data_IF_372526628209
#
_entry.id   IF_372526628209
#
_cell.length_a   1.000
_cell.length_b   1.000
_cell.length_c   1.000
_cell.angle_alpha   90.00
_cell.angle_beta   90.00
_cell.angle_gamma   90.00
#
_symmetry.space_group_name_H-M   'P 1'
#
loop_
_entity.id
_entity.type
_entity.pdbx_description
1 polymer ?
#
# COMPACT_ATOMS: atom_id res chain seq x y z
N UNK A 1 4.25 -19.57 4.64
CA UNK A 1 4.44 -18.49 4.36
C UNK A 1 5.07 -17.18 5.30
N UNK A 2 4.68 -16.00 4.53
CA UNK A 2 5.79 -14.57 5.08
C UNK A 2 5.04 -14.35 6.91
N UNK A 3 5.45 -14.09 7.66
CA UNK A 3 4.84 -13.41 8.95
C UNK A 3 4.42 -12.30 8.50
N UNK A 4 3.06 -12.13 8.26
CA UNK A 4 2.21 -10.34 7.38
C UNK A 4 1.03 -10.15 8.49
N UNK A 5 0.33 -9.63 8.75
CA UNK A 5 -0.76 -8.82 9.90
C UNK A 5 -1.68 -9.58 8.96
N UNK A 6 -1.77 -9.80 7.41
CA UNK A 6 -3.22 -10.41 7.06
C UNK A 6 -3.22 -11.58 7.61
N UNK A 7 -2.39 -12.29 8.27
CA UNK A 7 -2.45 -13.61 8.80
C UNK A 7 -3.48 -13.53 10.23
N UNK A 8 -3.37 -12.24 10.99
CA UNK A 8 -3.36 -11.85 12.41
C UNK A 8 -4.78 -11.21 12.50
N UNK A 9 -4.94 -10.17 11.40
CA UNK A 9 -6.45 -9.31 11.78
C UNK A 9 -7.09 -8.55 10.13
N UNK A 10 -7.92 -8.29 9.93
CA UNK A 10 -9.27 -8.62 11.21
C UNK A 10 -9.35 -9.93 11.84
N UNK A 11 -9.47 -11.08 10.85
CA UNK A 11 -9.88 -12.58 11.56
C UNK A 11 -8.21 -13.15 11.33
N UNK A 12 -8.02 -13.84 12.64
CA UNK A 12 -7.00 -14.83 12.89
C UNK A 12 -6.89 -15.65 12.54
N UNK A 13 -5.79 -15.85 11.25
CA UNK A 13 -6.21 -17.00 10.45
C UNK A 13 -4.82 -18.41 11.02
N UNK A 14 -5.75 -19.20 11.07
CA UNK A 14 -4.42 -20.67 11.56
C UNK A 14 -3.55 -21.34 9.83
N UNK A 15 -2.50 -20.54 10.24
CA UNK A 15 -1.73 -20.86 9.19
C UNK A 15 -0.98 -22.06 8.74
N UNK A 16 -1.43 -23.10 10.49
CA UNK A 16 -0.89 -24.51 10.74
C UNK A 16 -1.79 -25.49 10.05
N UNK A 17 -2.74 -25.16 9.71
CA UNK A 17 -4.08 -26.32 9.14
C UNK A 17 -3.51 -26.51 7.69
N UNK A 18 -2.21 -27.03 7.74
CA UNK A 18 -1.63 -27.30 6.15
C UNK A 18 -1.81 -28.25 5.92
N UNK A 19 -2.06 -28.75 4.52
CA UNK A 19 -2.40 -30.25 3.57
C UNK A 19 -0.93 -30.14 3.03
N UNK A 20 -0.26 -31.66 2.84
CA UNK A 20 0.75 -32.27 2.04
C UNK A 20 0.37 -31.99 0.67
N UNK A 21 0.82 -31.93 -0.37
CA UNK A 21 0.53 -31.88 -1.73
C UNK A 21 1.62 -32.18 -2.71
N UNK A 22 1.67 -32.89 -4.07
CA UNK A 22 2.88 -32.72 -5.12
C UNK A 22 2.83 -31.50 -5.49
N UNK A 23 4.11 -31.58 -5.38
CA UNK A 23 4.51 -30.07 -6.04
C UNK A 23 4.66 -30.05 -7.15
N UNK A 24 4.55 -29.19 -8.17
CA UNK A 24 4.31 -29.01 -9.35
C UNK A 24 5.32 -29.57 -10.31
N UNK A 25 5.63 -30.34 -11.48
CA UNK A 25 6.63 -30.71 -11.89
C UNK A 25 7.67 -30.07 -12.52
N UNK A 26 6.74 -28.90 -12.57
CA UNK A 26 7.83 -27.50 -12.81
C UNK A 26 8.53 -26.69 -12.15
N UNK A 27 8.88 -27.12 -10.72
CA UNK A 27 9.31 -27.07 -9.60
C UNK A 27 10.78 -27.82 -9.14
N UNK A 28 10.50 -28.60 -10.00
CA UNK A 28 12.21 -29.39 -9.72
C UNK A 28 13.32 -29.52 -10.00
N UNK A 29 13.71 -27.90 -10.83
CA UNK A 29 14.27 -27.38 -11.20
C UNK A 29 14.74 -26.12 -10.07
N UNK A 30 13.94 -25.87 -8.90
CA UNK A 30 14.28 -25.13 -7.81
C UNK A 30 14.57 -26.13 -6.77
N UNK A 31 14.80 -27.34 -7.08
CA UNK A 31 15.33 -28.31 -5.67
C UNK A 31 14.08 -28.10 -4.75
N UNK A 32 13.24 -28.20 -5.13
CA UNK A 32 11.73 -28.51 -4.51
C UNK A 32 11.69 -29.79 -4.61
N UNK A 33 11.25 -30.52 -2.78
CA UNK A 33 11.10 -31.62 -3.16
C UNK A 33 9.82 -32.18 -3.93
N UNK A 34 9.36 -33.51 -3.92
CA UNK A 34 8.19 -34.07 -4.57
C UNK A 34 6.45 -33.84 -3.63
N UNK A 35 6.95 -33.24 -2.53
CA UNK A 35 5.22 -32.20 -1.72
C UNK A 35 5.92 -31.29 -1.45
N UNK A 36 4.64 -29.92 -0.85
CA UNK A 36 5.12 -29.23 -0.64
C UNK A 36 3.34 -29.27 0.51
N UNK A 37 3.83 -27.92 1.43
CA UNK A 37 2.85 -27.90 2.75
C UNK A 37 2.16 -26.22 2.60
N UNK A 38 0.41 -26.39 2.46
CA UNK A 38 0.19 -25.41 2.07
C UNK A 38 -1.21 -24.90 2.75
N UNK A 39 -1.83 -24.23 2.82
CA UNK A 39 -3.30 -24.34 3.17
C UNK A 39 -4.39 -23.91 1.58
N UNK A 40 -5.03 -24.89 2.20
CA UNK A 40 -6.67 -24.99 1.36
C UNK A 40 -7.09 -23.45 0.86
N UNK A 41 -7.42 -22.79 0.20
CA UNK A 41 -7.88 -21.39 -0.16
C UNK A 41 -8.99 -21.40 -0.50
N UNK A 42 -9.30 -22.65 -2.04
CA UNK A 42 -10.34 -22.80 -2.59
C UNK A 42 -10.80 -24.50 -2.24
N UNK A 43 -12.13 -24.83 -3.26
CA UNK A 43 -12.47 -26.09 -2.98
C UNK A 43 -12.13 -26.44 -4.60
N UNK A 44 -12.07 -25.74 -5.24
CA UNK A 44 -11.04 -25.76 -6.39
C UNK A 44 -9.93 -25.83 -6.49
N UNK A 45 -9.39 -27.11 -6.92
CA UNK A 45 -7.89 -27.37 -6.51
C UNK A 45 -6.86 -26.89 -7.45
N UNK A 46 -6.93 -26.00 -8.74
CA UNK A 46 -6.38 -25.85 -9.84
C UNK A 46 -5.24 -24.65 -9.72
N UNK A 47 -3.94 -24.41 -10.21
CA UNK A 47 -3.02 -23.47 -9.94
C UNK A 47 -4.15 -22.07 -10.36
N UNK A 48 -3.36 -21.22 -9.68
CA UNK A 48 -4.03 -19.86 -9.86
C UNK A 48 -3.08 -19.15 -10.45
N UNK A 49 -3.84 -17.67 -10.78
CA UNK A 49 -2.75 -16.60 -11.01
C UNK A 49 -1.66 -16.49 -10.01
N UNK A 50 -0.62 -16.01 -10.64
CA UNK A 50 1.06 -15.64 -9.68
C UNK A 50 1.76 -14.68 -10.75
N UNK A 51 2.51 -13.99 -9.54
CA UNK A 51 3.53 -12.87 -10.44
C UNK A 51 4.94 -13.28 -10.11
N UNK A 52 6.13 -12.88 -11.06
CA UNK A 52 7.14 -13.24 -10.49
C UNK A 52 7.65 -12.58 -9.00
N UNK A 53 8.27 -13.06 -8.09
CA UNK A 53 8.44 -12.08 -6.66
C UNK A 53 9.08 -11.46 -7.07
N UNK A 54 10.55 -11.80 -7.68
CA UNK A 54 11.75 -11.25 -7.88
C UNK A 54 11.56 -9.77 -9.16
N UNK A 55 10.26 -9.40 -9.24
CA UNK A 55 10.47 -8.52 -10.46
C UNK A 55 9.52 -7.15 -9.27
N UNK A 56 9.10 -7.68 -8.13
CA UNK A 56 8.38 -6.36 -7.35
C UNK A 56 9.24 -6.29 -6.08
N UNK A 57 10.83 -5.93 -6.57
CA UNK A 57 11.32 -5.10 -5.34
C UNK A 57 11.74 -3.38 -5.75
N UNK A 58 10.09 -2.90 -5.49
CA UNK A 58 9.98 -1.54 -5.34
C UNK A 58 9.46 -0.88 -4.45
N UNK A 59 10.10 0.12 -4.23
CA UNK A 59 9.36 0.84 -2.44
C UNK A 59 7.81 0.89 -2.19
N UNK A 60 6.85 0.66 -3.41
CA UNK A 60 5.74 0.30 -2.71
C UNK A 60 5.07 -0.58 -3.23
N UNK A 61 5.68 -1.65 -3.63
CA UNK A 61 5.61 -3.13 -3.96
C UNK A 61 5.91 -4.03 -2.68
N UNK A 62 4.73 -5.22 -2.37
CA UNK A 62 4.54 -6.24 -0.95
C UNK A 62 4.20 -7.55 -1.59
N UNK A 63 4.94 -8.13 -1.10
CA UNK A 63 4.36 -9.68 -1.63
C UNK A 63 4.15 -10.69 0.06
N UNK A 64 2.71 -10.86 -0.06
CA UNK A 64 2.30 -11.27 1.43
C UNK A 64 2.43 -12.65 1.25
N UNK A 65 2.35 -13.66 0.31
CA UNK A 65 2.22 -14.67 0.21
C UNK A 65 2.41 -15.42 -1.58
N UNK A 66 3.19 -16.56 -1.47
CA UNK A 66 3.25 -17.56 -2.76
C UNK A 66 1.74 -18.19 -2.95
N UNK A 67 1.24 -19.13 -3.78
CA UNK A 67 0.67 -20.38 -4.25
C UNK A 67 1.08 -21.29 -5.10
N UNK A 68 0.68 -22.41 -5.07
CA UNK A 68 0.80 -23.18 -5.78
C UNK A 68 1.01 -22.80 -7.07
N UNK A 69 1.52 -22.43 -8.01
CA UNK A 69 1.44 -22.49 -9.74
C UNK A 69 2.21 -23.19 -10.55
N UNK A 70 2.42 -22.77 -11.70
CA UNK A 70 3.02 -23.55 -12.87
C UNK A 70 4.12 -23.20 -13.22
N UNK A 71 5.09 -22.16 -12.44
CA UNK A 71 5.71 -20.76 -12.71
C UNK A 71 6.92 -21.41 -11.69
N UNK A 72 6.99 -21.00 -10.51
CA UNK A 72 7.74 -21.85 -9.53
C UNK A 72 7.68 -21.04 -8.13
N UNK A 73 8.63 -22.00 -7.23
CA UNK A 73 8.28 -21.12 -5.65
C UNK A 73 7.89 -19.97 -5.42
N UNK A 74 8.95 -19.18 -5.82
CA UNK A 74 9.29 -17.87 -5.59
C UNK A 74 8.06 -16.83 -6.10
N UNK A 75 7.23 -16.78 -6.88
CA UNK A 75 6.04 -16.52 -7.70
C UNK A 75 5.50 -16.12 -6.53
N UNK A 76 4.25 -14.77 -6.59
CA UNK A 76 4.07 -14.33 -5.62
C UNK A 76 2.29 -14.35 -6.29
N UNK A 77 1.61 -15.06 -4.95
CA UNK A 77 0.14 -14.97 -5.09
C UNK A 77 -1.15 -14.07 -4.45
N UNK A 78 -0.76 -13.43 -3.84
CA UNK A 78 -1.32 -12.18 -3.06
C UNK A 78 0.03 -11.27 -2.80
N UNK A 79 -0.04 -10.21 -3.16
CA UNK A 79 0.90 -8.97 -3.67
C UNK A 79 -0.12 -7.53 -3.68
N UNK A 80 0.66 -6.62 -3.45
CA UNK A 80 -0.01 -5.21 -3.61
C UNK A 80 1.37 -4.54 -4.45
N UNK A 81 1.15 -3.20 -4.96
CA UNK A 81 1.68 -2.15 -5.74
C UNK A 81 1.11 -0.98 -5.36
N UNK A 82 1.26 -0.07 -4.44
CA UNK A 82 0.54 1.01 -4.19
C UNK A 82 -0.57 0.96 -3.45
N UNK A 83 -1.67 1.07 -4.02
CA UNK A 83 -3.06 0.61 -3.18
C UNK A 83 -3.63 -0.69 -4.45
N UNK A 84 -3.10 -0.90 -5.07
CA UNK A 84 -3.46 -2.14 -5.98
C UNK A 84 -3.34 -3.20 -5.28
N UNK A 85 -4.39 -4.51 -4.76
CA UNK A 85 -4.59 -5.64 -4.32
C UNK A 85 -3.99 -6.67 -5.76
N UNK A 86 -3.59 -7.29 -5.74
CA UNK A 86 -3.69 -8.62 -6.16
C UNK A 86 -3.76 -9.43 -5.72
N UNK A 87 -4.84 -10.43 -5.69
CA UNK A 87 -5.65 -11.85 -5.01
C UNK A 87 -5.51 -12.84 -6.64
N UNK A 88 -4.57 -13.75 -6.28
CA UNK A 88 -4.29 -14.55 -7.70
C UNK A 88 -4.92 -15.94 -7.45
N UNK A 89 -6.00 -16.19 -6.76
CA UNK A 89 -6.96 -17.28 -6.61
C UNK A 89 -7.98 -16.96 -7.21
N UNK A 90 -8.14 -18.38 -8.10
CA UNK A 90 -9.37 -18.00 -8.67
C UNK A 90 -10.72 -18.59 -8.22
N UNK A 91 -10.66 -19.15 -7.45
CA UNK A 91 -11.95 -19.96 -6.96
C UNK A 91 -12.66 -18.49 -6.27
N UNK A 92 -13.88 -19.00 -6.68
CA UNK A 92 -15.14 -17.95 -6.53
C UNK A 92 -15.19 -18.16 -4.85
N UNK A 93 -16.13 -16.56 -4.52
CA UNK A 93 -15.99 -16.48 -3.24
C UNK A 93 -17.30 -17.83 -2.34
N UNK A 94 -18.42 -18.42 -3.20
CA UNK A 94 -19.10 -19.34 -3.01
C UNK A 94 -17.69 -20.95 -2.89
N UNK A 95 -16.71 -20.91 -3.58
CA UNK A 95 -15.77 -21.68 -3.68
C UNK A 95 -14.50 -22.17 -2.82
N UNK A 96 -14.41 -20.93 -2.36
CA UNK A 96 -13.50 -20.67 -1.01
C UNK A 96 -13.58 -21.01 0.19
N UNK A 97 -12.62 -21.75 0.75
CA UNK A 97 -12.79 -22.11 2.18
C UNK A 97 -13.11 -21.42 3.34
N UNK A 98 -13.36 -21.42 4.46
CA UNK A 98 -13.59 -20.43 5.30
C UNK A 98 -12.22 -19.68 5.31
N UNK A 99 -10.80 -20.57 5.75
CA UNK A 99 -9.73 -19.87 5.73
C UNK A 99 -9.67 -18.69 4.11
N UNK A 100 -10.37 -19.73 2.76
CA UNK A 100 -9.65 -18.53 2.04
C UNK A 100 -10.34 -17.24 1.86
N UNK A 101 -12.41 -17.32 2.63
CA UNK A 101 -12.59 -16.13 2.42
C UNK A 101 -12.58 -15.53 3.95
N UNK A 102 -12.21 -15.88 4.70
CA UNK A 102 -11.33 -14.55 5.43
C UNK A 102 -9.83 -14.36 5.61
N UNK A 103 -8.95 -14.91 4.89
CA UNK A 103 -8.15 -14.21 3.84
C UNK A 103 -8.13 -13.25 2.78
N UNK A 104 -8.68 -13.26 1.76
CA UNK A 104 -9.66 -12.06 1.21
C UNK A 104 -9.89 -10.94 2.17
N UNK A 105 -10.87 -11.31 3.14
CA UNK A 105 -11.27 -9.91 3.49
C UNK A 105 -10.26 -9.03 4.48
N UNK A 106 -9.24 -9.82 4.94
CA UNK A 106 -8.10 -9.44 5.73
C UNK A 106 -7.38 -8.42 4.79
N UNK A 107 -6.95 -9.42 3.59
CA UNK A 107 -6.41 -8.42 2.61
C UNK A 107 -6.79 -7.29 1.87
N UNK A 108 -8.47 -7.31 2.07
CA UNK A 108 -8.78 -5.96 1.49
C UNK A 108 -8.88 -5.14 3.03
N UNK A 109 -9.00 -5.48 3.99
CA UNK A 109 -8.50 -4.59 4.72
C UNK A 109 -7.42 -3.87 5.57
N UNK A 110 -6.55 -4.85 5.01
CA UNK A 110 -5.16 -4.56 4.60
C UNK A 110 -4.89 -3.16 3.65
N UNK A 111 -5.28 -3.37 2.15
CA UNK A 111 -4.95 -2.34 1.15
C UNK A 111 -5.93 -1.31 1.52
N UNK A 112 -7.06 -1.27 2.08
CA UNK A 112 -7.88 -0.13 2.25
C UNK A 112 -6.96 0.75 3.14
N UNK A 113 -6.05 0.49 4.24
CA UNK A 113 -5.40 1.61 4.80
C UNK A 113 -4.22 2.39 3.77
N UNK A 114 -4.05 2.05 2.53
CA UNK A 114 -2.85 2.49 1.59
C UNK A 114 -3.59 3.75 0.44
N UNK A 115 -4.44 4.58 1.11
CA UNK A 115 -4.98 5.74 -0.17
C UNK A 115 -4.10 6.96 -0.49
N UNK A 116 -3.22 6.82 0.44
CA UNK A 116 -2.12 8.05 -0.18
C UNK A 116 -0.98 7.26 -1.07
N UNK A 117 -1.25 6.30 -1.33
CA UNK A 117 0.15 5.06 -1.84
C UNK A 117 0.05 4.56 -3.18
N UNK A 118 0.20 5.61 -4.07
CA UNK A 118 -0.11 5.16 -6.32
C UNK A 118 1.07 4.11 -6.31
N UNK A 119 0.96 3.17 -7.11
CA UNK A 119 1.43 2.95 -7.84
C UNK A 119 2.79 3.83 -8.20
N UNK A 120 4.11 3.30 -8.25
CA UNK A 120 5.44 4.52 -8.34
C UNK A 120 6.05 3.91 -9.42
N UNK A 121 6.13 2.88 -10.87
CA UNK A 121 7.00 3.15 -11.56
C UNK A 121 5.92 2.00 -12.69
N UNK A 122 5.63 2.57 -13.49
CA UNK A 122 4.60 2.48 -15.21
C UNK A 122 5.86 1.57 -15.74
N UNK A 123 5.73 0.53 -16.64
CA UNK A 123 6.58 -0.04 -17.07
C UNK A 123 5.14 -1.00 -18.23
N UNK A 124 5.85 -0.42 -19.70
CA UNK A 124 5.18 -1.04 -20.83
C UNK A 124 4.95 -2.37 -21.05
N UNK A 125 3.44 -3.34 -21.62
CA UNK A 125 3.97 -4.64 -21.62
C UNK A 125 5.40 -5.42 -22.51
N UNK A 126 5.26 -6.33 -21.96
CA UNK A 126 6.25 -7.23 -23.24
C UNK A 126 5.89 -7.57 -24.62
N UNK A 127 4.73 -7.40 -24.83
CA UNK A 127 4.44 -7.40 -26.27
C UNK A 127 4.60 -6.13 -26.95
N UNK A 128 4.53 -4.84 -26.23
CA UNK A 128 4.86 -4.28 -26.80
C UNK A 128 6.33 -3.70 -27.94
N UNK A 129 6.45 -3.22 -28.88
CA UNK A 129 7.52 -3.24 -29.75
C UNK A 129 8.87 -2.47 -28.68
N UNK A 130 8.25 -1.09 -27.86
CA UNK A 130 9.06 -0.59 -27.11
C UNK A 130 9.35 -0.83 -25.79
N UNK A 131 8.84 -2.57 -25.42
CA UNK A 131 9.43 -2.70 -24.43
C UNK A 131 11.09 -2.75 -23.63
N UNK A 132 11.20 -2.37 -23.16
CA UNK A 132 12.56 -2.42 -22.37
C UNK A 132 12.77 -3.61 -21.67
N UNK A 133 13.71 -4.59 -21.53
CA UNK A 133 14.16 -5.02 -20.88
C UNK A 133 14.63 -5.35 -19.60
N UNK A 134 14.01 -5.46 -18.35
CA UNK A 134 14.49 -5.35 -17.18
C UNK A 134 15.42 -5.89 -16.91
N UNK A 135 16.53 -5.96 -16.10
CA UNK A 135 17.99 -6.91 -16.09
C UNK A 135 17.32 -8.12 -15.36
N UNK A 136 16.03 -8.05 -14.14
CA UNK A 136 15.88 -9.59 -13.64
C UNK A 136 15.78 -10.59 -14.08
N UNK A 137 15.78 -10.38 -15.52
CA UNK A 137 15.44 -11.17 -16.49
C UNK A 137 17.03 -12.44 -16.91
N UNK A 138 17.40 -11.31 -17.03
CA UNK A 138 18.92 -11.42 -17.65
C UNK A 138 19.79 -11.75 -16.25
N UNK A 139 19.42 -11.47 -14.99
CA UNK A 139 20.16 -12.00 -13.73
C UNK A 139 19.58 -13.30 -13.39
N UNK A 140 18.12 -13.78 -14.09
CA UNK A 140 17.84 -15.10 -13.52
C UNK A 140 18.15 -16.14 -14.57
N UNK A 141 18.82 -15.93 -15.84
CA UNK A 141 18.91 -16.91 -16.43
C UNK A 141 20.30 -16.63 -16.92
N UNK A 142 21.50 -16.03 -16.96
CA UNK A 142 22.44 -16.03 -16.60
C UNK A 142 23.12 -16.84 -15.08
N UNK A 143 22.48 -16.91 -14.17
CA UNK A 143 22.22 -17.48 -12.64
C UNK A 143 21.88 -19.48 -12.99
N UNK A 144 20.83 -19.31 -13.71
CA UNK A 144 19.92 -20.46 -13.44
C UNK A 144 19.55 -21.47 -14.41
N UNK A 145 19.76 -20.98 -15.84
CA UNK A 145 19.28 -21.69 -17.01
C UNK A 145 20.38 -21.05 -18.16
N UNK A 146 21.49 -21.23 -17.87
CA UNK A 146 22.70 -20.68 -18.65
C UNK A 146 22.79 -21.59 -19.79
N UNK A 147 22.37 -21.36 -21.09
CA UNK A 147 22.28 -22.26 -22.64
C UNK A 147 22.89 -21.29 -23.68
N UNK A 148 23.58 -21.72 -24.47
CA UNK A 148 24.16 -21.38 -25.65
C UNK A 148 23.21 -20.86 -26.61
N UNK A 149 21.53 -21.22 -26.35
CA UNK A 149 20.52 -20.26 -27.12
C UNK A 149 19.63 -18.97 -26.58
N UNK A 150 19.49 -19.34 -24.98
CA UNK A 150 18.57 -18.86 -24.38
C UNK A 150 19.84 -16.64 -24.49
N UNK A 151 21.14 -17.08 -23.98
CA UNK A 151 22.01 -15.87 -23.52
C UNK A 151 22.24 -14.90 -24.91
N UNK A 152 22.08 -15.07 -26.35
CA UNK A 152 22.39 -14.54 -27.14
C UNK A 152 20.66 -13.79 -27.30
N UNK A 153 19.33 -13.97 -26.94
CA UNK A 153 18.18 -12.91 -26.88
C UNK A 153 18.51 -12.39 -25.94
N UNK A 154 19.22 -11.97 -25.36
CA UNK A 154 19.06 -11.10 -24.07
C UNK A 154 20.29 -9.62 -24.03
N UNK A 155 21.04 -9.76 -24.85
CA UNK A 155 22.02 -9.33 -24.91
C UNK A 155 22.48 -8.76 -26.49
N UNK A 156 23.00 -7.46 -27.01
CA UNK A 156 23.72 -6.89 -28.00
C UNK A 156 24.92 -7.52 -28.49
N UNK A 157 25.38 -7.23 -29.68
CA UNK A 157 26.81 -7.68 -30.18
C UNK A 157 27.64 -7.32 -29.51
N UNK A 158 27.73 -5.98 -29.31
CA UNK A 158 29.15 -5.62 -27.87
C UNK A 158 29.02 -6.32 -26.75
N UNK A 159 27.89 -6.76 -26.02
CA UNK A 159 28.11 -7.34 -24.87
C UNK A 159 28.26 -9.23 -25.29
N UNK A 160 27.75 -9.41 -26.75
CA UNK A 160 28.08 -11.04 -27.11
C UNK A 160 29.49 -10.95 -27.46
N UNK A 161 30.60 -10.40 -27.29
CA UNK A 161 31.70 -10.61 -28.04
C UNK A 161 32.31 -11.06 -26.63
N UNK A 162 31.95 -10.54 -25.76
CA UNK A 162 32.54 -11.88 -24.28
C UNK A 162 31.74 -12.91 -23.82
N UNK A 163 30.96 -13.35 -24.69
CA UNK A 163 30.34 -14.68 -24.36
C UNK A 163 30.86 -15.97 -25.19
N UNK A 164 30.87 -17.09 -24.20
CA UNK A 164 31.35 -18.29 -24.61
C UNK A 164 30.35 -19.22 -23.95
N UNK A 165 29.23 -19.91 -24.86
CA UNK A 165 28.96 -20.83 -24.25
C UNK A 165 29.57 -21.94 -23.49
N UNK A 166 30.68 -22.22 -23.91
CA UNK A 166 31.42 -23.52 -22.80
C UNK A 166 32.25 -22.71 -21.69
N UNK A 167 32.49 -21.35 -21.22
CA UNK A 167 32.55 -20.73 -20.01
C UNK A 167 32.04 -20.05 -19.51
N UNK A 168 30.66 -20.79 -18.74
CA UNK A 168 29.56 -19.98 -18.55
C UNK A 168 30.36 -19.61 -17.00
N UNK A 169 30.95 -19.82 -16.42
CA UNK A 169 31.69 -19.21 -15.06
C UNK A 169 32.43 -17.61 -15.53
N UNK A 170 33.38 -17.94 -16.42
CA UNK A 170 33.85 -16.63 -17.08
C UNK A 170 32.93 -15.35 -17.26
N UNK A 171 31.65 -15.71 -18.31
CA UNK A 171 30.65 -15.11 -18.41
C UNK A 171 29.89 -14.73 -17.19
N UNK A 172 29.35 -15.67 -16.44
CA UNK A 172 28.82 -14.34 -15.12
C UNK A 172 30.13 -13.94 -14.35
N UNK A 173 31.22 -14.20 -14.40
CA UNK A 173 32.11 -13.13 -13.64
C UNK A 173 31.81 -12.04 -14.44
N UNK A 174 31.92 -11.65 -15.86
CA UNK A 174 31.82 -10.66 -16.32
C UNK A 174 30.82 -9.49 -16.13
N UNK A 175 29.68 -10.89 -16.65
CA UNK A 175 28.45 -9.96 -15.82
C UNK A 175 28.32 -9.34 -14.57
N UNK A 176 28.53 -10.11 -13.34
CA UNK A 176 28.12 -9.33 -12.21
C UNK A 176 29.27 -8.14 -12.43
N UNK A 177 30.70 -8.13 -12.79
CA UNK A 177 31.07 -7.32 -12.64
C UNK A 177 30.90 -5.86 -13.51
N UNK A 178 29.94 -6.08 -14.58
CA UNK A 178 29.66 -5.52 -15.74
C UNK A 178 28.28 -4.68 -14.89
N UNK A 179 27.38 -5.80 -14.38
CA UNK A 179 25.88 -5.48 -14.24
C UNK A 179 25.49 -4.04 -14.24
N UNK A 180 26.08 -2.88 -13.35
CA UNK A 180 25.64 -1.83 -13.34
C UNK A 180 25.83 -1.18 -14.78
N UNK A 181 26.46 -0.97 -15.50
CA UNK A 181 26.79 -0.23 -16.72
C UNK A 181 25.98 -0.66 -18.20
N UNK A 182 24.95 -1.91 -18.12
CA UNK A 182 24.15 -2.63 -18.53
C UNK A 182 23.06 -1.97 -18.90
N UNK A 183 22.71 -1.14 -20.19
CA UNK A 183 21.33 0.06 -20.20
C UNK A 183 20.68 -1.28 -21.69
N UNK A 184 19.00 -0.40 -21.48
CA UNK A 184 18.72 -0.84 -23.13
C UNK A 184 19.75 -0.62 -24.20
N UNK A 185 19.58 -1.43 -24.87
CA UNK A 185 20.48 -1.21 -26.68
C UNK A 185 19.96 -0.36 -27.05
N UNK A 186 20.53 1.01 -27.92
CA UNK A 186 19.78 1.94 -28.49
C UNK A 186 19.14 0.71 -30.01
N UNK A 187 19.61 -0.10 -30.01
CA UNK A 187 19.46 -0.62 -31.53
C UNK A 187 18.01 -1.74 -31.11
N UNK A 188 17.91 -2.15 -30.14
CA UNK A 188 17.18 -2.94 -29.72
C UNK A 188 16.49 -2.97 -28.44
N UNK A 189 15.87 -2.11 -27.97
CA UNK A 189 15.59 -2.21 -26.50
C UNK A 189 14.63 -3.35 -25.18
N UNK A 190 14.59 -4.74 -26.43
CA UNK A 190 14.93 -5.81 -25.55
C UNK A 190 15.79 -6.53 -25.23
N UNK A 191 17.03 -5.93 -25.64
CA UNK A 191 18.79 -6.21 -25.09
C UNK A 191 19.08 -5.70 -24.40
N UNK A 192 20.09 -6.17 -23.81
CA UNK A 192 21.13 -5.20 -22.76
C UNK A 192 22.83 -4.71 -23.62
N UNK A 193 22.66 -3.70 -23.41
CA UNK A 193 24.13 -3.37 -24.24
C UNK A 193 25.03 -2.30 -23.21
N UNK A 194 26.37 -2.22 -23.26
CA UNK A 194 27.20 -1.58 -22.37
C UNK A 194 27.28 -0.09 -22.57
N UNK A 195 26.72 0.39 -21.78
CA UNK A 195 26.74 2.44 -21.96
C UNK A 195 27.87 2.45 -21.60
N UNK A 196 28.14 3.25 -23.11
CA UNK A 196 29.59 3.89 -22.61
C UNK A 196 29.85 5.34 -22.02
N UNK A 197 28.95 6.11 -21.33
CA UNK A 197 29.15 6.55 -21.00
C UNK A 197 28.81 6.65 -19.47
N UNK A 198 28.15 5.26 -19.18
CA UNK A 198 28.67 5.25 -17.57
C UNK A 198 29.86 4.29 -17.34
N UNK A 199 30.07 3.57 -18.14
CA UNK A 199 31.78 2.91 -18.23
C UNK A 199 32.43 3.75 -18.73
N UNK A 200 32.72 4.82 -18.88
CA UNK A 200 33.71 6.15 -19.06
C UNK A 200 33.68 6.78 -17.93
N UNK A 201 32.32 6.64 -16.91
CA UNK A 201 32.25 7.23 -15.88
C UNK A 201 32.43 6.48 -14.46
N UNK A 202 32.88 5.41 -14.86
CA UNK A 202 33.12 4.58 -13.61
C UNK A 202 32.05 4.25 -12.66
N UNK A 203 30.50 4.07 -12.92
CA UNK A 203 29.67 3.73 -11.79
C UNK A 203 28.53 3.62 -12.80
N UNK A 204 27.93 2.92 -12.19
CA UNK A 204 26.45 1.44 -12.20
C UNK A 204 25.31 2.87 -12.18
N UNK A 205 24.58 2.54 -12.99
CA UNK A 205 23.14 3.43 -13.13
C UNK A 205 22.66 3.16 -12.20
N UNK A 206 22.32 2.34 -11.43
CA UNK A 206 21.92 1.63 -10.05
C UNK A 206 22.16 2.21 -8.56
N UNK A 207 24.05 2.93 -8.87
CA UNK A 207 24.97 2.96 -7.90
C UNK A 207 24.24 4.35 -7.00
N UNK A 208 23.77 4.07 -5.85
CA UNK A 208 23.22 5.43 -5.02
C UNK A 208 23.97 6.44 -5.35
N UNK A 209 25.08 6.35 -5.19
CA UNK A 209 25.84 7.66 -5.50
C UNK A 209 26.13 8.25 -6.54
N UNK A 210 25.62 7.69 -7.66
CA UNK A 210 25.97 8.51 -9.42
C UNK A 210 25.35 9.65 -9.61
N UNK A 211 23.87 10.08 -8.94
CA UNK A 211 23.48 10.99 -9.38
C UNK A 211 24.21 12.29 -8.32
N UNK A 212 24.73 12.42 -7.51
CA UNK A 212 25.58 13.00 -6.78
C UNK A 212 26.71 13.55 -7.57
N UNK A 213 27.46 12.17 -7.65
CA UNK A 213 28.73 12.22 -8.33
C UNK A 213 28.53 13.19 -9.85
N UNK A 214 27.63 12.58 -10.41
CA UNK A 214 27.09 13.68 -11.89
C UNK A 214 26.92 15.15 -11.74
N UNK A 215 26.23 15.78 -10.66
CA UNK A 215 26.00 17.04 -10.47
C UNK A 215 27.11 17.31 -10.05
N UNK A 216 28.15 17.44 -9.13
CA UNK A 216 29.08 17.11 -9.07
C UNK A 216 30.03 17.86 -9.71
N UNK A 217 30.14 16.40 -11.41
CA UNK A 217 30.89 16.31 -12.44
C UNK A 217 30.51 17.50 -13.23
N UNK A 218 29.07 17.99 -13.11
CA UNK A 218 28.54 19.42 -13.62
C UNK A 218 29.33 20.82 -12.94
N UNK A 219 29.24 20.59 -11.66
CA UNK A 219 29.88 21.64 -11.47
C UNK A 219 31.17 22.08 -11.36
N UNK A 220 31.58 21.25 -11.74
CA UNK A 220 32.82 21.48 -11.93
C UNK A 220 33.79 21.44 -13.75
N UNK A 221 32.98 21.23 -14.12
CA UNK A 221 32.71 21.19 -15.73
C UNK A 221 33.99 20.84 -16.48
N UNK A 222 34.17 21.02 -17.43
CA UNK A 222 35.17 20.29 -18.35
C UNK A 222 34.90 19.32 -19.25
N UNK A 223 35.97 18.65 -19.10
CA UNK A 223 35.49 17.04 -20.59
C UNK A 223 34.09 16.35 -19.85
N UNK A 224 33.91 15.85 -18.52
CA UNK A 224 33.00 15.50 -17.97
C UNK A 224 31.81 15.64 -18.23
N UNK A 225 31.42 17.05 -18.22
CA UNK A 225 30.38 17.87 -17.87
C UNK A 225 29.40 17.38 -19.18
N UNK A 226 29.65 17.21 -20.31
CA UNK A 226 28.63 16.87 -21.28
C UNK A 226 28.43 15.31 -21.48
N UNK A 227 29.00 14.13 -21.09
CA UNK A 227 28.55 13.02 -20.27
C UNK A 227 27.85 12.98 -19.02
N UNK A 228 27.86 14.08 -17.91
CA UNK A 228 26.91 14.12 -17.03
C UNK A 228 25.50 14.33 -17.43
N UNK A 229 26.17 15.81 -18.38
CA UNK A 229 24.47 16.00 -18.93
C UNK A 229 23.52 15.19 -19.62
N UNK A 230 24.16 14.21 -20.46
CA UNK A 230 23.79 13.51 -20.98
C UNK A 230 23.11 12.03 -19.64
N UNK A 231 24.12 11.62 -18.96
CA UNK A 231 23.82 10.75 -18.46
C UNK A 231 22.92 11.07 -17.37
N UNK A 232 22.06 12.61 -16.72
CA UNK A 232 21.60 12.93 -16.01
C UNK A 232 20.11 13.37 -16.25
N UNK A 233 19.93 13.59 -17.63
CA UNK A 233 18.97 13.45 -18.76
C UNK A 233 18.06 12.00 -18.84
N UNK A 234 19.17 10.90 -18.57
CA UNK A 234 18.87 9.77 -19.47
C UNK A 234 18.33 8.93 -17.96
N UNK A 235 18.86 9.01 -16.92
CA UNK A 235 18.57 8.16 -15.36
C UNK A 235 17.71 8.57 -14.46
N UNK A 236 17.45 9.80 -14.70
CA UNK A 236 16.03 10.65 -14.14
C UNK A 236 15.22 10.74 -14.60
N UNK A 237 14.17 10.14 -14.04
CA UNK A 237 12.56 10.20 -14.41
C UNK A 237 12.42 11.47 -14.27
N UNK A 238 11.52 12.01 -15.05
CA UNK A 238 11.35 13.46 -15.15
C UNK A 238 12.02 14.61 -14.94
N UNK A 239 13.93 14.70 -15.69
CA UNK A 239 14.54 15.38 -15.41
C UNK A 239 14.39 16.85 -15.53
N UNK A 240 14.92 17.89 -14.81
CA UNK A 240 15.06 19.18 -15.40
C UNK A 240 15.60 19.65 -16.73
N UNK A 241 15.00 20.66 -17.20
CA UNK A 241 15.28 20.77 -18.31
C UNK A 241 16.09 20.75 -19.09
N UNK A 242 16.81 20.22 -20.27
CA UNK A 242 17.90 20.51 -21.18
C UNK A 242 18.58 21.88 -20.92
N UNK A 243 19.66 21.65 -20.59
CA UNK A 243 20.52 22.86 -20.28
C UNK A 243 20.43 23.42 -18.75
N UNK A 244 20.00 23.21 -18.22
CA UNK A 244 19.53 23.59 -16.74
C UNK A 244 20.63 23.90 -16.23
N UNK A 245 21.54 24.76 -15.32
CA UNK A 245 22.45 25.28 -14.55
C UNK A 245 22.77 24.48 -13.46
N UNK A 246 24.00 23.96 -13.04
CA UNK A 246 24.69 23.01 -12.20
C UNK A 246 24.03 23.35 -10.88
N UNK A 247 24.12 23.96 -10.18
CA UNK A 247 22.86 25.15 -9.03
C UNK A 247 21.80 24.12 -8.49
N UNK A 248 20.85 24.53 -10.04
CA UNK A 248 19.57 23.91 -10.01
C UNK A 248 19.38 22.18 -9.69
N UNK A 249 20.47 21.46 -10.76
CA UNK A 249 20.72 20.52 -10.40
C UNK A 249 20.83 20.06 -8.74
N UNK A 250 21.65 20.55 -8.02
CA UNK A 250 22.44 20.35 -6.92
C UNK A 250 21.20 20.56 -5.65
N UNK A 251 20.45 21.67 -6.18
CA UNK A 251 19.37 21.90 -5.35
C UNK A 251 18.00 21.60 -5.82
N UNK A 252 17.87 20.71 -6.60
CA UNK A 252 16.77 19.26 -6.48
C UNK A 252 17.38 18.10 -6.13
N UNK A 253 18.21 17.84 -6.32
CA UNK A 253 18.86 16.53 -5.58
C UNK A 253 19.22 16.65 -4.13
N UNK A 254 19.83 18.03 -3.46
CA UNK A 254 19.55 18.31 -1.88
C UNK A 254 17.68 18.25 -1.23
N UNK A 255 16.78 18.40 -2.32
CA UNK A 255 15.25 18.30 -1.80
C UNK A 255 14.80 17.10 -1.92
N UNK A 256 15.38 15.95 -2.79
CA UNK A 256 14.47 14.93 -3.11
C UNK A 256 15.83 13.70 -2.91
N UNK A 257 16.88 13.81 -2.37
CA UNK A 257 17.53 13.15 -2.18
C UNK A 257 17.93 11.88 -1.50
N UNK A 258 17.10 11.65 -0.39
CA UNK A 258 16.18 10.27 0.42
C UNK A 258 15.14 10.02 -0.21
N UNK A 259 14.32 10.69 -0.70
CA UNK A 259 13.08 10.15 -2.36
C UNK A 259 13.04 9.11 -3.24
N UNK A 260 14.51 9.07 -3.41
CA UNK A 260 15.07 8.27 -4.53
C UNK A 260 15.24 6.93 -4.66
N UNK A 261 14.88 6.43 -5.80
CA UNK A 261 14.92 4.75 -6.01
C UNK A 261 15.16 4.39 -7.25
N UNK A 262 15.82 3.71 -7.87
CA UNK A 262 16.15 2.92 -8.90
C UNK A 262 15.37 2.14 -9.15
N UNK A 263 14.56 1.80 -10.78
CA UNK A 263 14.17 1.17 -11.61
C UNK A 263 14.62 0.32 -12.77
N UNK A 264 15.23 -0.40 -13.02
CA UNK A 264 15.16 -0.92 -14.22
C UNK A 264 13.63 -1.16 -15.29
N UNK A 265 12.76 -1.77 -14.24
CA UNK A 265 11.10 -2.04 -14.53
C UNK A 265 10.98 -0.80 -15.72
N UNK A 266 11.25 0.41 -14.67
CA UNK A 266 10.94 1.97 -15.01
C UNK A 266 11.66 2.52 -16.44
N UNK A 267 12.08 1.64 -16.94
CA UNK A 267 13.41 2.07 -17.93
C UNK A 267 14.54 2.66 -17.42
N UNK A 268 15.24 1.62 -16.62
CA UNK A 268 16.47 2.51 -15.95
C UNK A 268 16.97 3.89 -15.72
N UNK A 269 15.70 3.94 -14.39
CA UNK A 269 15.76 5.64 -14.21
C UNK A 269 15.92 5.57 -12.78
N UNK A 270 16.15 6.50 -12.16
CA UNK A 270 16.09 6.90 -10.82
C UNK A 270 14.59 7.63 -10.66
N UNK A 271 13.32 7.27 -9.85
CA UNK A 271 12.48 7.60 -9.48
C UNK A 271 12.42 8.54 -8.11
N UNK A 272 11.51 9.84 -7.93
CA UNK A 272 11.50 10.15 -6.79
C UNK A 272 10.20 9.68 -6.09
N UNK A 273 10.51 9.47 -4.86
CA UNK A 273 9.09 8.53 -4.19
C UNK A 273 8.07 9.72 -3.53
N UNK A 274 7.14 9.94 -4.27
CA UNK A 274 6.34 11.10 -3.35
C UNK A 274 5.78 10.76 -2.22
N UNK A 275 5.39 9.97 -1.96
CA UNK A 275 5.22 9.54 -0.10
C UNK A 275 6.26 9.72 0.51
N UNK A 276 7.44 8.98 -0.14
CA UNK A 276 8.50 9.34 0.75
C UNK A 276 9.22 10.83 0.97
N UNK A 277 9.27 11.57 -0.04
CA UNK A 277 9.19 12.80 -0.12
C UNK A 277 8.20 13.80 0.79
N UNK A 278 7.10 13.57 0.31
CA UNK A 278 6.21 14.06 1.18
C UNK A 278 5.96 13.92 2.87
N UNK A 279 6.62 12.46 3.45
CA UNK A 279 6.97 12.24 4.55
C UNK A 279 7.92 12.43 5.16
N UNK A 280 9.37 13.24 4.52
CA UNK A 280 10.89 13.45 4.74
C UNK A 280 11.23 12.00 5.53
N UNK A 281 10.76 11.04 4.95
CA UNK A 281 11.83 9.31 4.81
C UNK A 281 12.40 8.97 3.88
N UNK A 282 13.36 8.19 3.95
CA UNK A 282 13.84 7.59 3.34
C UNK A 282 12.86 6.47 2.36
N UNK A 283 13.03 6.99 1.10
CA UNK A 283 12.25 5.75 0.38
C UNK A 283 12.56 4.67 0.32
N UNK A 284 13.93 3.93 0.74
CA UNK A 284 14.64 3.09 1.59
C UNK A 284 13.94 2.08 2.30
N UNK A 285 13.66 3.13 3.52
CA UNK A 285 12.92 2.59 4.84
C UNK A 285 11.12 2.69 4.65
N UNK A 286 10.84 3.36 3.56
CA UNK A 286 9.47 3.28 3.33
C UNK A 286 8.59 2.52 2.72
N UNK A 287 8.71 1.30 3.10
CA UNK A 287 8.29 -0.30 2.96
C UNK A 287 7.00 -0.89 3.59
N UNK A 288 6.32 -1.69 3.22
CA UNK A 288 5.37 -2.65 3.50
C UNK A 288 4.16 -1.42 4.26
N UNK A 289 3.77 -2.20 5.82
CA UNK A 289 2.40 -1.49 6.36
C UNK A 289 2.92 0.08 6.89
N UNK A 290 4.37 0.58 6.52
CA UNK A 290 5.02 2.14 6.79
C UNK A 290 4.57 2.80 5.98
N UNK A 291 3.64 2.16 4.76
CA UNK A 291 3.40 3.09 3.88
C UNK A 291 2.16 3.49 3.52
N UNK A 292 1.28 2.66 4.31
CA UNK A 292 -0.20 2.83 5.14
C UNK A 292 -0.35 4.69 4.85
N UNK A 293 -1.59 4.97 4.57
CA UNK A 293 -1.74 5.98 4.79
C UNK A 293 -1.65 6.84 6.63
N UNK A 294 -1.03 7.65 6.80
CA UNK A 294 -1.09 7.93 8.35
C UNK A 294 -2.66 8.51 8.84
N UNK A 295 -3.22 7.82 9.77
CA UNK A 295 -4.30 8.28 9.69
C UNK A 295 -4.03 9.83 10.33
N UNK A 296 -4.56 10.44 9.02
CA UNK A 296 -5.22 11.96 9.62
C UNK A 296 -6.80 11.92 10.42
N UNK A 297 -6.70 12.96 11.24
CA UNK A 297 -7.96 12.85 12.03
C UNK A 297 -9.38 13.22 11.12
N UNK A 298 -8.64 13.40 9.61
CA UNK A 298 -9.39 13.54 8.32
C UNK A 298 -10.03 12.18 8.20
N UNK A 299 -8.89 11.22 7.83
CA UNK A 299 -8.98 9.94 7.85
C UNK A 299 -9.76 8.75 8.89
N UNK A 300 -9.69 9.10 9.67
CA UNK A 300 -10.57 9.02 10.90
C UNK A 300 -11.92 9.42 10.45
N UNK A 301 -11.84 10.14 9.85
CA UNK A 301 -13.58 10.73 9.04
C UNK A 301 -14.18 10.65 8.14
N UNK A 302 -13.50 9.49 7.46
CA UNK A 302 -13.80 9.10 5.94
C UNK A 302 -14.46 7.59 6.02
N UNK A 303 -14.59 6.79 7.57
CA UNK A 303 -14.67 5.67 7.91
C UNK A 303 -16.17 5.53 7.95
N UNK A 304 -17.08 5.81 6.92
CA UNK A 304 -18.28 5.74 6.91
C UNK A 304 -19.85 7.05 6.83
N UNK A 305 -20.50 7.18 7.04
CA UNK A 305 -21.46 8.42 6.74
C UNK A 305 -21.86 9.09 8.08
N UNK A 306 -21.18 8.39 9.28
CA UNK A 306 -21.21 9.40 10.21
C UNK A 306 -20.12 9.04 10.69
N UNK A 307 -19.73 10.66 10.84
CA UNK A 307 -18.68 10.65 11.95
C UNK A 307 -19.08 11.36 13.55
N UNK A 308 -18.87 11.30 14.81
CA UNK A 308 -19.12 11.58 15.56
C UNK A 308 -17.63 12.14 16.41
N UNK A 309 -17.90 13.55 17.30
CA UNK A 309 -17.40 13.90 18.31
C UNK A 309 -17.78 13.74 20.05
N UNK A 310 -17.36 13.95 20.95
CA UNK A 310 -17.82 14.00 22.22
C UNK A 310 -16.57 15.26 22.68
N UNK A 311 -17.19 16.41 23.14
CA UNK A 311 -17.01 17.63 24.03
C UNK A 311 -17.79 17.42 25.10
N UNK A 312 -17.20 18.75 25.98
CA UNK A 312 -17.62 19.37 27.22
C UNK A 312 -17.71 20.66 27.08
N UNK A 313 -18.92 20.84 27.61
CA UNK A 313 -19.01 22.90 28.21
C UNK A 313 -17.56 22.59 29.43
N UNK A 314 -17.63 24.25 29.52
CA UNK A 314 -16.37 24.75 30.94
C UNK A 314 -17.77 24.18 32.21
N UNK A 315 -16.97 23.84 33.04
CA UNK A 315 -18.48 23.73 34.11
C UNK A 315 -18.12 24.68 34.61
N UNK A 316 -19.52 25.29 34.98
CA UNK A 316 -20.47 26.26 35.90
C UNK A 316 -20.17 26.05 37.60
N UNK A 317 -20.63 27.17 38.37
CA UNK A 317 -20.38 27.43 39.56
C UNK A 317 -20.12 26.03 40.78
N UNK A 318 -21.62 25.44 40.00
CA UNK A 318 -21.78 24.50 40.84
C UNK A 318 -21.18 23.40 40.17
N UNK A 319 -19.84 23.47 39.41
CA UNK A 319 -19.05 21.95 38.99
C UNK A 319 -19.91 21.32 38.06
N UNK A 320 -21.19 21.59 37.53
CA UNK A 320 -21.99 20.92 36.10
C UNK A 320 -21.23 21.64 35.06
N UNK A 321 -21.23 20.56 34.03
CA UNK A 321 -21.34 21.20 33.02
C UNK A 321 -21.98 20.10 31.24
N UNK A 322 -22.15 20.94 30.59
CA UNK A 322 -22.77 19.81 29.47
C UNK A 322 -21.98 18.42 28.97
N UNK A 323 -21.97 17.36 28.30
CA UNK A 323 -21.69 16.71 27.67
C UNK A 323 -22.23 16.93 25.95
N UNK A 324 -21.70 16.87 25.34
CA UNK A 324 -21.82 17.12 23.79
C UNK A 324 -21.55 16.32 23.34
N UNK A 325 -22.18 15.79 22.47
CA UNK A 325 -22.10 14.41 21.22
C UNK A 325 -22.60 15.16 19.91
N UNK A 326 -21.70 15.71 19.39
CA UNK A 326 -21.63 16.16 18.15
C UNK A 326 -21.56 15.03 16.66
N UNK A 327 -22.79 15.26 16.03
CA UNK A 327 -23.07 14.11 14.97
C UNK A 327 -22.96 14.37 13.30
N UNK A 328 -21.77 14.42 12.89
CA UNK A 328 -22.15 15.04 11.53
C UNK A 328 -21.94 13.77 10.42
N UNK A 329 -23.03 14.17 9.54
CA UNK A 329 -23.68 12.80 8.67
C UNK A 329 -23.03 13.62 6.95
N UNK A 330 -22.74 12.83 6.30
CA UNK A 330 -22.36 13.07 4.64
C UNK A 330 -23.54 13.23 4.03
N UNK A 331 -23.79 14.02 3.47
CA UNK A 331 -24.66 14.71 2.38
C UNK A 331 -25.44 13.47 1.53
N UNK A 332 -26.66 13.56 1.67
CA UNK A 332 -27.76 12.31 1.15
C UNK A 332 -27.89 11.75 2.42
N UNK A 333 -27.02 11.11 3.64
CA UNK A 333 -26.96 10.46 4.65
C UNK A 333 -28.38 11.11 5.97
N UNK A 334 -28.40 10.04 6.76
CA UNK A 334 -29.45 10.17 8.05
C UNK A 334 -29.61 9.19 8.67
N UNK A 335 -29.61 9.54 10.04
CA UNK A 335 -29.85 8.43 11.34
C UNK A 335 -30.99 8.76 11.74
N UNK A 336 -31.81 7.59 12.34
CA UNK A 336 -33.27 7.92 13.35
C UNK A 336 -32.98 8.13 14.78
N UNK A 337 -33.90 9.02 14.78
CA UNK A 337 -34.50 9.70 16.10
C UNK A 337 -34.13 8.85 17.45
N UNK A 338 -33.99 9.79 18.44
CA UNK A 338 -33.48 9.02 20.34
C UNK A 338 -34.74 7.72 20.65
N UNK A 339 -35.83 8.24 19.81
CA UNK A 339 -37.24 7.12 20.00
C UNK A 339 -37.71 7.05 18.62
N UNK A 340 -37.96 5.32 18.47
CA UNK A 340 -38.51 4.95 17.34
C UNK A 340 -39.61 4.16 17.77
N UNK A 341 -40.73 4.30 17.39
CA UNK A 341 -41.80 3.48 17.53
C UNK A 341 -41.74 1.96 17.73
N UNK A 342 -42.58 1.13 18.82
CA UNK A 342 -42.12 -0.17 18.79
C UNK A 342 -42.82 -1.22 17.83
N UNK A 343 -41.68 -1.99 17.23
CA UNK A 343 -42.28 -2.63 16.30
C UNK A 343 -41.19 -2.01 14.96
N UNK A 344 -40.67 -0.60 14.84
CA UNK A 344 -40.12 -0.47 13.38
C UNK A 344 -38.94 -1.39 12.93
N UNK A 345 -38.58 -1.51 12.24
CA UNK A 345 -37.20 -2.04 11.74
C UNK A 345 -36.08 -1.40 11.77
N UNK A 346 -36.38 0.09 12.11
CA UNK A 346 -35.05 1.06 12.50
C UNK A 346 -34.56 0.93 13.55
N UNK A 347 -33.06 1.21 13.26
CA UNK A 347 -32.84 1.39 14.90
C UNK A 347 -31.91 2.74 15.38
N UNK A 348 -32.82 2.95 16.48
CA UNK A 348 -32.66 4.47 17.11
C UNK A 348 -31.33 4.50 17.47
N UNK A 349 -31.01 6.15 17.32
CA UNK A 349 -29.80 6.51 17.95
C UNK A 349 -29.70 6.14 19.21
N UNK A 350 -28.84 5.43 20.20
CA UNK A 350 -28.68 5.34 21.53
C UNK A 350 -27.05 6.17 22.06
N UNK A 351 -27.42 6.51 23.04
CA UNK A 351 -26.27 7.04 23.83
C UNK A 351 -26.22 6.84 25.30
N UNK A 352 -24.89 5.64 25.21
CA UNK A 352 -24.68 4.37 26.79
C UNK A 352 -23.50 5.43 26.69
N UNK A 353 -23.35 6.08 28.47
CA UNK A 353 -22.02 6.77 28.87
C UNK A 353 -21.82 6.07 30.12
N UNK A 354 -20.50 5.84 30.41
CA UNK A 354 -19.65 5.32 30.85
C UNK A 354 -18.77 6.50 31.81
N UNK A 355 -19.22 6.15 32.82
CA UNK A 355 -18.56 7.60 33.73
C UNK A 355 -18.70 6.97 35.21
N UNK A 356 -17.92 8.12 35.99
CA UNK A 356 -17.70 8.07 37.48
C UNK A 356 -18.78 7.68 38.17
N UNK A 357 -19.02 6.62 39.44
CA UNK A 357 -20.27 6.05 39.69
C UNK A 357 -20.75 7.47 40.55
N UNK A 358 -19.68 8.30 41.05
CA UNK A 358 -20.50 9.39 42.43
C UNK A 358 -20.83 10.47 41.31
N UNK A 359 -20.31 10.67 40.22
CA UNK A 359 -21.07 11.73 38.97
C UNK A 359 -22.77 11.70 38.82
N UNK A 360 -23.31 12.65 38.82
CA UNK A 360 -24.80 12.57 38.59
C UNK A 360 -25.81 13.16 37.47
N UNK A 361 -26.57 12.50 36.59
CA UNK A 361 -26.99 13.47 35.74
C UNK A 361 -27.93 14.41 36.05
N UNK A 362 -28.24 15.54 35.35
CA UNK A 362 -29.07 16.26 35.39
C UNK A 362 -30.24 16.44 34.28
N UNK A 363 -30.58 15.47 34.09
CA UNK A 363 -32.33 15.21 33.46
C UNK A 363 -31.45 14.52 32.14
N UNK A 364 -32.78 14.50 31.37
CA UNK A 364 -31.99 13.27 29.75
C UNK A 364 -31.46 14.08 28.53
N UNK A 365 -30.82 13.52 27.91
CA UNK A 365 -30.43 14.03 26.37
C UNK A 365 -31.49 14.87 25.64
N UNK A 366 -30.68 15.75 25.26
CA UNK A 366 -31.65 17.25 24.70
C UNK A 366 -30.95 16.68 23.02
N UNK A 367 -31.44 17.02 22.07
CA UNK A 367 -31.50 17.00 20.70
C UNK A 367 -32.22 18.01 20.19
N UNK A 368 -31.89 18.59 18.91
CA UNK A 368 -32.78 19.02 17.86
C UNK A 368 -34.22 18.33 17.74
N UNK A 369 -34.74 19.22 17.00
CA UNK A 369 -36.36 18.24 16.35
C UNK A 369 -35.51 17.85 15.24
N UNK A 370 -36.09 16.42 15.47
CA UNK A 370 -35.62 15.60 14.33
C UNK A 370 -36.77 15.86 13.27
N UNK A 371 -36.45 15.36 11.71
CA UNK A 371 -37.56 16.06 10.57
C UNK A 371 -37.89 14.43 10.92
N UNK A 372 -39.70 14.60 10.43
CA UNK A 372 -40.35 13.37 10.26
C UNK A 372 -39.61 12.69 8.78
N UNK A 373 -39.62 11.55 9.04
CA UNK A 373 -39.29 10.38 7.99
C UNK A 373 -40.76 10.63 6.60
N UNK A 374 -39.95 10.41 5.65
CA UNK A 374 -41.23 10.66 4.36
C UNK A 374 -41.82 9.21 4.22
N UNK A 375 -40.63 8.15 4.57
CA UNK A 375 -40.69 6.59 4.22
C UNK A 375 -41.29 5.90 5.40
N UNK A 376 -41.59 6.26 7.04
CA UNK A 376 -41.44 5.46 7.76
C UNK A 376 -42.50 6.92 8.68
N UNK A 377 -43.95 5.98 9.15
CA UNK A 377 -44.89 6.87 9.46
C UNK A 377 -44.60 6.78 10.85
N UNK A 378 -43.94 7.51 11.97
CA UNK A 378 -44.11 7.98 13.35
C UNK A 378 -42.40 7.84 13.62
N UNK A 379 -41.56 7.65 12.57
CA UNK A 379 -39.87 7.87 12.86
C UNK A 379 -39.27 9.62 12.64
N UNK A 380 -38.40 9.60 13.39
CA UNK A 380 -38.26 10.98 12.97
C UNK A 380 -36.82 10.60 12.68
N UNK A 381 -36.16 11.54 11.80
CA UNK A 381 -34.21 11.37 11.26
C UNK A 381 -33.99 12.61 11.76
N UNK A 382 -32.63 12.50 11.63
CA UNK A 382 -31.67 13.48 11.40
C UNK A 382 -30.63 13.37 10.34
N UNK A 383 -30.36 14.76 9.99
CA UNK A 383 -29.14 15.00 8.65
C UNK A 383 -28.62 15.97 8.95
N UNK A 384 -27.28 16.27 8.20
CA UNK A 384 -26.46 17.21 8.37
C UNK A 384 -25.67 16.93 9.63
N UNK A 385 -25.60 17.81 10.73
CA UNK A 385 -24.38 18.24 11.93
C UNK A 385 -26.08 18.27 12.91
N UNK A 386 -26.35 17.61 13.76
CA UNK A 386 -26.85 17.12 14.92
C UNK A 386 -26.10 17.18 16.18
N UNK A 387 -26.00 17.81 17.73
CA UNK A 387 -25.69 17.51 18.83
C UNK A 387 -26.73 17.41 19.46
N UNK A 388 -26.04 16.15 20.52
CA UNK A 388 -27.16 15.72 21.48
C UNK A 388 -26.06 16.30 22.94
N UNK A 389 -27.04 16.91 23.61
CA UNK A 389 -27.20 17.66 25.01
C UNK A 389 -27.11 16.70 26.09
N UNK A 390 -26.66 16.34 27.07
CA UNK A 390 -26.69 16.04 28.94
C UNK A 390 -25.91 16.78 29.66
N UNK A 391 -26.70 16.98 30.86
CA UNK A 391 -26.08 17.37 31.56
C UNK A 391 -25.39 16.79 32.79
N UNK A 392 -24.00 16.97 33.34
CA UNK A 392 -23.81 16.13 34.37
C UNK A 392 -22.84 17.04 35.55
N UNK A 393 -22.98 16.56 36.53
CA UNK A 393 -22.42 17.29 37.73
C UNK A 393 -21.39 16.29 37.91
N UNK A 394 -20.34 16.71 38.08
CA UNK A 394 -19.23 16.23 39.25
C UNK A 394 -19.43 16.45 40.83
N UNK A 395 -19.61 15.79 41.92
CA UNK A 395 -19.81 16.65 43.45
C UNK A 395 -18.61 16.89 43.48
N UNK A 396 -18.56 17.89 44.50
CA UNK A 396 -17.26 18.63 45.39
C UNK A 396 -16.67 17.36 46.03
N UNK A 397 -14.98 17.26 45.99
CA UNK A 397 -14.57 16.42 46.68
C UNK A 397 -14.21 15.20 45.50
N UNK A 398 -15.17 14.88 44.33
CA UNK A 398 -14.79 13.87 43.87
C UNK A 398 -13.54 13.85 43.16
N UNK A 399 -12.94 12.28 42.89
CA UNK A 399 -11.97 12.22 41.43
C UNK A 399 -12.24 12.65 40.55
N UNK A 400 -11.69 13.54 39.56
CA UNK A 400 -11.65 13.09 38.21
C UNK A 400 -11.46 11.86 37.89
N UNK A 401 -12.39 11.26 36.67
CA UNK A 401 -12.59 9.85 35.93
C UNK A 401 -13.14 10.09 34.29
N UNK A 402 -12.34 8.95 33.75
CA UNK A 402 -12.72 9.02 32.09
C UNK A 402 -14.12 9.28 31.94
N UNK A 403 -14.73 9.95 31.14
CA UNK A 403 -15.99 9.83 30.70
C UNK A 403 -15.62 9.27 29.13
N UNK A 404 -16.47 7.86 28.74
CA UNK A 404 -16.68 7.36 27.66
C UNK A 404 -18.04 7.34 27.60
N UNK A 405 -18.19 7.54 25.93
CA UNK A 405 -19.69 7.78 25.31
C UNK A 405 -19.73 6.48 24.14
N UNK A 406 -20.66 5.95 23.97
CA UNK A 406 -21.06 4.72 23.30
C UNK A 406 -22.54 5.42 22.57
N UNK A 407 -22.20 5.99 21.10
CA UNK A 407 -23.30 6.15 20.13
C UNK A 407 -23.35 5.05 19.10
N UNK A 408 -24.82 4.19 19.06
CA UNK A 408 -25.15 3.12 18.47
C UNK A 408 -26.03 4.03 17.98
N UNK A 409 -26.32 3.91 16.62
CA UNK A 409 -27.09 4.03 15.36
C UNK A 409 -27.26 2.92 14.01
N UNK A 410 -28.77 3.63 13.49
CA UNK A 410 -28.50 2.95 12.17
C UNK A 410 -28.48 4.13 11.42
N UNK A 411 -28.07 4.11 9.84
CA UNK A 411 -27.63 5.35 9.31
C UNK A 411 -28.25 4.56 7.55
N UNK A 412 -28.98 5.26 6.77
CA UNK A 412 -29.57 4.79 5.58
C UNK A 412 -29.20 6.33 4.94
N UNK A 413 -28.88 6.23 3.10
CA UNK A 413 -29.42 6.89 2.12
C UNK A 413 -30.56 6.77 1.77
N UNK A 414 -31.14 7.39 0.50
CA UNK A 414 -32.08 6.76 -1.12
C UNK A 414 -32.17 5.47 -1.22
N UNK A 415 -30.66 4.94 -0.99
CA UNK A 415 -30.77 3.74 -1.73
C UNK A 415 -30.46 2.37 -0.91
N UNK A 416 -29.80 2.67 0.01
CA UNK A 416 -29.66 1.98 1.21
C UNK A 416 -29.28 2.32 2.61
N UNK A 417 -29.82 0.82 3.39
CA UNK A 417 -29.52 1.03 5.08
C UNK A 417 -27.94 0.02 5.19
N UNK A 418 -27.16 0.76 5.88
CA UNK A 418 -25.80 0.28 6.42
C UNK A 418 -26.39 -0.68 7.73
N UNK A 419 -25.70 -1.77 8.31
CA UNK A 419 -25.72 -2.63 9.74
C UNK A 419 -25.72 -1.38 10.26
N UNK A 420 -26.41 -1.72 12.05
CA UNK A 420 -25.90 -0.88 13.06
C UNK A 420 -24.68 -0.71 13.47
N UNK A 421 -24.50 -0.08 13.75
CA UNK A 421 -22.99 0.18 14.13
C UNK A 421 -23.20 1.21 15.26
N UNK A 422 -21.77 1.01 16.09
CA UNK A 422 -21.19 1.54 17.36
C UNK A 422 -20.13 2.30 17.47
N UNK A 423 -19.82 3.58 17.84
CA UNK A 423 -18.59 4.24 17.97
C UNK A 423 -18.52 4.91 19.32
N UNK A 424 -17.38 4.55 20.08
CA UNK A 424 -16.94 4.75 20.95
C UNK A 424 -16.04 6.15 21.32
N UNK A 425 -16.82 7.20 22.19
CA UNK A 425 -16.00 8.42 22.00
C UNK A 425 -15.64 8.74 23.34
N UNK A 426 -14.10 9.81 23.27
CA UNK A 426 -13.74 10.05 24.44
C UNK A 426 -13.35 11.84 24.62
N UNK A 427 -13.43 12.10 25.20
CA UNK A 427 -12.96 13.69 25.10
C UNK A 427 -11.59 14.01 24.78
N UNK A 428 -11.72 14.57 23.95
CA UNK A 428 -10.35 15.42 22.97
C UNK A 428 -9.81 15.70 24.27
N UNK A 429 -8.20 15.31 24.38
CA UNK A 429 -7.16 15.89 25.23
C UNK A 429 -7.08 16.97 25.21
#
# INVERSE_FOLDING_TARGET
>A
MRDHEVFRRPHKLDVKTTEQRLAPSSWTHYGVGKSIDGVAIGTDREAGWCTLGDSLDLPDTEILCGGRNSKGPHYAAVWRQGNLLHFGFQSRPDQMTAFGKELLVNCIHYIARFRENSPLVESSNSYDPAWIRPRFIADRLVRQTWTAKSIPTLFDAGVLQHFDPDRADAFRAWYRANRGFLMPSARDTKKLALDADLKAFGMGCDDPGILAALVKALETGGEGEARARRLLQHLVHRPLAKGSAPAAWRSWLDRVGKALFFSDHGGFRWYVDPLALRRGVASADLRGPARASLPSDAARAEIGPVRAELRRTTADESGAFDLEVRVTLREGWHIYALNVPAGSDRTATALQVEKPATWQWQGEWRAPAAKASEEHAGVGEYSGTVVFRRRLARPVGSPAGPVKVTLSYGACDAKMCRPPESLVLRIAR
#
